data_IF_939870300924
#
_entry.id   IF_939870300924
#
_cell.length_a   1.000
_cell.length_b   1.000
_cell.length_c   1.000
_cell.angle_alpha   90.00
_cell.angle_beta   90.00
_cell.angle_gamma   90.00
#
_symmetry.space_group_name_H-M   'P 1'
#
loop_
_entity.id
_entity.type
_entity.pdbx_description
1 polymer ?
#
# COMPACT_ATOMS: atom_id res chain seq x y z
N UNK A 1 9.48 42.99 -58.41
CA UNK A 1 8.09 42.45 -57.89
C UNK A 1 8.54 40.98 -57.49
N UNK A 2 8.31 40.89 -56.06
CA UNK A 2 7.58 41.74 -54.96
C UNK A 2 8.92 41.76 -53.78
N UNK A 3 9.02 42.58 -52.98
CA UNK A 3 9.63 42.40 -52.12
C UNK A 3 8.85 41.77 -51.02
N UNK A 4 9.59 40.85 -49.73
CA UNK A 4 9.13 40.07 -48.72
C UNK A 4 9.40 41.30 -47.85
N UNK A 5 9.04 41.99 -46.78
CA UNK A 5 9.24 43.00 -45.57
C UNK A 5 10.13 41.97 -44.53
N UNK A 6 10.84 42.05 -44.42
CA UNK A 6 11.69 41.81 -43.16
C UNK A 6 10.36 42.41 -41.90
N UNK A 7 10.12 41.20 -40.96
CA UNK A 7 9.11 41.85 -40.00
C UNK A 7 10.10 40.92 -38.79
N UNK A 8 10.87 41.82 -37.84
CA UNK A 8 10.82 41.97 -37.06
C UNK A 8 11.63 40.88 -35.69
N UNK A 9 12.69 41.33 -35.98
CA UNK A 9 13.67 40.90 -34.62
C UNK A 9 12.95 41.34 -33.29
N UNK A 10 13.70 40.68 -32.25
CA UNK A 10 13.32 40.70 -30.80
C UNK A 10 12.34 40.05 -30.47
N UNK A 11 12.88 39.35 -29.41
CA UNK A 11 11.94 38.78 -27.68
C UNK A 11 12.36 37.39 -27.76
N UNK A 12 13.20 36.36 -28.22
CA UNK A 12 13.97 35.16 -27.59
C UNK A 12 15.26 35.83 -27.12
N UNK A 13 15.14 36.55 -25.71
CA UNK A 13 16.39 37.00 -24.88
C UNK A 13 15.94 36.57 -23.82
N UNK A 14 16.83 35.33 -23.40
CA UNK A 14 17.22 35.55 -21.90
C UNK A 14 16.07 36.09 -20.57
N UNK A 15 15.12 35.30 -20.55
CA UNK A 15 15.27 34.60 -18.98
C UNK A 15 15.01 33.24 -18.63
N UNK A 16 14.52 32.46 -19.99
CA UNK A 16 14.06 30.98 -19.39
C UNK A 16 14.98 29.84 -18.48
N UNK A 17 16.61 30.38 -18.89
CA UNK A 17 17.19 29.04 -18.55
C UNK A 17 17.50 29.27 -17.09
N UNK A 18 17.67 30.59 -16.52
CA UNK A 18 17.87 30.76 -14.85
C UNK A 18 17.21 30.54 -14.21
N UNK A 19 15.59 30.47 -14.64
CA UNK A 19 14.39 29.84 -13.67
C UNK A 19 14.15 28.59 -13.77
N UNK A 20 14.71 27.76 -14.74
CA UNK A 20 14.98 26.20 -14.44
C UNK A 20 15.77 25.36 -13.02
N UNK A 21 17.15 26.52 -13.21
CA UNK A 21 18.20 26.29 -12.75
C UNK A 21 17.75 26.18 -10.82
N UNK A 22 16.73 26.80 -10.55
CA UNK A 22 16.13 27.45 -9.44
C UNK A 22 15.66 26.13 -8.66
N UNK A 23 14.86 25.80 -9.59
CA UNK A 23 13.90 24.99 -9.15
C UNK A 23 14.59 23.22 -8.96
N UNK A 24 15.91 23.25 -9.37
CA UNK A 24 16.55 21.80 -8.85
C UNK A 24 17.02 21.97 -8.05
N UNK A 25 17.48 22.71 -7.46
CA UNK A 25 18.55 22.85 -5.96
C UNK A 25 17.76 22.96 -4.75
N UNK A 26 16.47 23.56 -5.13
CA UNK A 26 15.37 23.18 -3.69
C UNK A 26 14.80 21.94 -3.38
N UNK A 27 14.91 20.66 -4.49
CA UNK A 27 13.98 19.50 -4.23
C UNK A 27 15.35 18.64 -3.51
N UNK A 28 16.80 18.87 -3.51
CA UNK A 28 17.66 18.01 -2.70
C UNK A 28 17.67 18.22 -1.25
N UNK A 29 17.08 19.36 -0.86
CA UNK A 29 17.21 19.41 0.40
C UNK A 29 16.10 18.85 1.71
N UNK A 30 15.20 18.16 1.02
CA UNK A 30 13.90 17.58 1.04
C UNK A 30 14.09 15.62 1.09
N UNK A 31 14.82 15.79 0.98
CA UNK A 31 15.48 14.00 0.81
C UNK A 31 15.53 12.94 1.93
N UNK A 32 15.79 13.33 3.53
CA UNK A 32 16.36 12.74 4.30
C UNK A 32 14.80 12.28 5.65
N UNK A 33 13.47 12.62 5.07
CA UNK A 33 13.13 12.16 6.48
C UNK A 33 11.81 11.23 6.44
N UNK A 34 12.27 10.45 5.67
CA UNK A 34 11.32 8.68 5.54
C UNK A 34 11.65 8.15 6.02
N UNK A 35 12.39 7.60 6.91
CA UNK A 35 12.93 6.20 7.67
C UNK A 35 11.26 5.73 8.39
N UNK A 36 10.81 4.92 7.32
CA UNK A 36 9.71 4.36 8.43
C UNK A 36 10.75 2.80 8.32
N UNK A 37 10.25 3.06 10.16
CA UNK A 37 11.11 2.14 10.71
C UNK A 37 10.86 0.66 10.08
N UNK A 38 11.27 -0.31 9.67
CA UNK A 38 11.12 -1.64 9.40
C UNK A 38 11.82 -2.19 10.29
N UNK A 39 10.60 -2.71 11.51
CA UNK A 39 11.53 -3.95 12.18
C UNK A 39 10.93 -3.40 13.77
N UNK A 40 9.43 -3.51 13.75
CA UNK A 40 8.51 -4.25 14.88
C UNK A 40 7.79 -5.70 14.47
N UNK A 41 7.83 -6.88 15.09
CA UNK A 41 7.40 -7.51 14.58
C UNK A 41 5.95 -7.36 15.11
N UNK A 42 5.72 -7.58 13.74
CA UNK A 42 4.13 -7.10 13.45
C UNK A 42 2.41 -7.29 14.59
N UNK A 43 2.81 -6.08 15.63
CA UNK A 43 2.21 -5.83 16.28
C UNK A 43 0.87 -5.69 14.98
N UNK A 44 -0.29 -6.44 15.08
CA UNK A 44 -1.18 -7.08 14.07
C UNK A 44 -1.88 -5.82 13.75
N UNK A 45 -2.25 -5.41 11.77
CA UNK A 45 -2.73 -4.26 11.41
C UNK A 45 -3.57 -3.81 12.15
N UNK A 46 -3.40 -2.58 13.10
CA UNK A 46 -4.31 -1.47 13.94
C UNK A 46 -5.65 -1.52 13.27
N UNK A 47 -6.70 -1.39 14.00
CA UNK A 47 -7.80 -1.00 13.52
C UNK A 47 -9.20 -1.72 12.48
N UNK A 48 -7.87 -3.18 11.89
CA UNK A 48 -8.82 -3.85 11.11
C UNK A 48 -9.40 -5.20 11.60
N UNK A 49 -10.70 -5.08 11.25
CA UNK A 49 -11.26 -6.49 11.67
C UNK A 49 -11.58 -7.22 11.35
N UNK A 50 -11.81 -8.85 12.18
CA UNK A 50 -11.40 -10.15 11.60
C UNK A 50 -11.97 -10.11 10.27
N UNK A 51 -13.33 -10.10 9.76
CA UNK A 51 -13.30 -9.74 8.79
C UNK A 51 -12.99 -9.24 7.52
N UNK A 52 -12.27 -8.78 7.91
CA UNK A 52 -11.52 -7.72 6.47
C UNK A 52 -9.93 -8.33 6.35
N UNK A 53 -9.67 -8.58 7.50
CA UNK A 53 -8.02 -9.19 7.61
C UNK A 53 -8.38 -10.82 7.18
N UNK A 54 -9.81 -11.27 7.25
CA UNK A 54 -10.10 -12.48 6.29
C UNK A 54 -9.83 -12.31 5.16
N UNK A 55 -10.81 -11.36 4.14
CA UNK A 55 -10.94 -11.23 3.07
C UNK A 55 -9.70 -10.20 2.33
N UNK A 56 -8.97 -9.89 3.03
CA UNK A 56 -7.85 -9.39 2.24
C UNK A 56 -6.60 -11.10 2.38
N UNK A 57 -6.58 -11.82 3.70
CA UNK A 57 -5.19 -12.41 3.60
C UNK A 57 -5.70 -13.99 3.18
N UNK A 58 -7.07 -14.60 3.16
CA UNK A 58 -7.16 -15.45 2.97
C UNK A 58 -7.72 -16.04 1.33
N UNK A 59 -8.16 -15.17 1.03
CA UNK A 59 -8.23 -15.16 -0.88
C UNK A 59 -6.79 -15.21 -1.79
N UNK A 60 -5.79 -14.96 -1.03
CA UNK A 60 -4.36 -14.71 -1.63
C UNK A 60 -4.07 -16.37 -2.51
N UNK A 61 -4.65 -16.98 -2.28
CA UNK A 61 -3.93 -18.67 -2.27
C UNK A 61 -5.13 -19.39 -3.23
N UNK A 62 -6.05 -19.16 -2.89
CA UNK A 62 -7.41 -20.31 -3.01
C UNK A 62 -8.71 -19.31 -2.79
N UNK A 63 -9.72 -19.98 -3.31
CA UNK A 63 -11.04 -19.18 -3.22
C UNK A 63 -11.55 -19.96 -1.83
N UNK A 64 -11.98 -18.10 -1.05
CA UNK A 64 -12.12 -17.88 0.48
C UNK A 64 -13.52 -18.82 0.80
N UNK A 65 -13.31 -20.04 1.54
CA UNK A 65 -13.91 -20.62 1.90
C UNK A 65 -15.09 -20.22 3.42
N UNK A 66 -16.28 -20.06 2.86
CA UNK A 66 -17.12 -19.17 3.63
C UNK A 66 -17.25 -19.93 5.23
N UNK A 67 -17.21 -18.66 6.26
CA UNK A 67 -17.00 -18.81 7.69
C UNK A 67 -18.54 -19.92 8.15
N UNK A 68 -19.27 -20.27 7.43
CA UNK A 68 -20.36 -21.34 7.97
C UNK A 68 -20.16 -22.80 7.42
N UNK A 69 -19.22 -22.94 6.55
CA UNK A 69 -18.62 -24.31 6.25
C UNK A 69 -17.65 -24.77 6.74
N UNK A 70 -17.52 -24.86 8.28
CA UNK A 70 -16.58 -25.98 9.10
C UNK A 70 -17.27 -25.21 10.58
N UNK A 71 -17.19 -26.08 11.60
CA UNK A 71 -18.09 -25.79 12.79
C UNK A 71 -16.87 -25.15 13.85
N UNK A 72 -16.79 -24.44 14.58
CA UNK A 72 -16.03 -24.10 15.57
C UNK A 72 -14.91 -24.19 16.10
N UNK A 73 -14.75 -25.85 16.26
CA UNK A 73 -13.40 -26.21 16.37
C UNK A 73 -12.57 -26.83 15.46
N UNK A 74 -13.48 -27.16 14.24
CA UNK A 74 -12.98 -27.32 12.69
C UNK A 74 -11.92 -26.11 12.36
N UNK A 75 -12.70 -24.90 12.80
CA UNK A 75 -11.80 -23.27 12.21
C UNK A 75 -10.66 -23.49 13.12
N UNK A 76 -10.75 -23.83 14.20
CA UNK A 76 -9.24 -24.06 15.18
C UNK A 76 -8.20 -24.44 15.03
N UNK A 77 -8.81 -26.07 14.39
CA UNK A 77 -7.29 -26.71 13.45
C UNK A 77 -6.91 -25.95 12.10
N UNK A 78 -8.26 -25.88 11.38
CA UNK A 78 -7.47 -24.56 9.96
C UNK A 78 -6.91 -23.53 10.11
N UNK A 79 -7.33 -22.98 10.95
CA UNK A 79 -6.90 -21.31 11.37
C UNK A 79 -5.01 -21.67 12.07
N UNK A 80 -5.00 -22.87 12.63
CA UNK A 80 -3.49 -23.29 12.80
C UNK A 80 -2.49 -23.69 11.45
N UNK A 81 -2.87 -23.94 10.78
CA UNK A 81 -2.18 -24.43 9.61
C UNK A 81 -2.23 -22.85 8.83
N UNK A 82 -3.47 -22.28 8.79
CA UNK A 82 -3.41 -21.10 8.13
C UNK A 82 -2.51 -19.78 8.87
N UNK A 83 -2.54 -19.73 9.92
CA UNK A 83 -1.40 -19.22 10.50
C UNK A 83 -0.43 -18.90 10.12
N UNK A 84 0.62 -19.96 9.56
CA UNK A 84 1.77 -20.24 9.00
C UNK A 84 1.82 -20.05 7.53
N UNK A 85 0.53 -20.75 6.99
CA UNK A 85 0.51 -20.55 5.24
C UNK A 85 0.23 -19.38 5.03
N UNK A 86 -0.28 -18.52 5.45
CA UNK A 86 -1.00 -16.92 5.25
C UNK A 86 0.50 -15.95 5.58
N UNK A 87 1.21 -16.40 6.73
CA UNK A 87 2.29 -15.47 7.26
C UNK A 87 1.29 -14.77 8.48
N UNK A 88 0.93 -15.05 9.01
CA UNK A 88 -0.34 -13.88 9.45
C UNK A 88 0.30 -13.53 11.24
N UNK A 89 0.53 -12.54 11.75
CA UNK A 89 0.73 -12.14 12.98
C UNK A 89 -0.21 -12.74 13.93
N UNK A 90 0.14 -12.58 15.25
CA UNK A 90 -0.34 -13.71 16.51
C UNK A 90 -1.80 -13.22 16.81
N UNK A 91 -2.10 -11.10 16.42
CA UNK A 91 -3.36 -10.57 16.33
C UNK A 91 -4.00 -10.82 15.55
N UNK A 92 -3.77 -10.73 14.19
CA UNK A 92 -4.38 -10.94 12.90
C UNK A 92 -4.93 -12.41 12.78
N UNK A 93 -4.31 -13.38 13.46
CA UNK A 93 -4.79 -14.86 13.80
C UNK A 93 -6.16 -15.46 14.38
N UNK A 94 -5.57 -14.32 15.95
CA UNK A 94 -6.72 -14.11 17.03
C UNK A 94 -7.82 -13.52 16.17
N UNK A 95 -8.09 -12.78 15.67
CA UNK A 95 -9.04 -11.41 15.05
C UNK A 95 -10.01 -12.46 14.02
N UNK A 96 -9.39 -13.18 12.87
CA UNK A 96 -9.54 -14.30 12.04
C UNK A 96 -10.48 -15.33 12.58
N UNK A 97 -10.01 -16.09 13.22
CA UNK A 97 -10.57 -17.15 14.13
C UNK A 97 -11.83 -16.88 14.82
N UNK A 98 -12.00 -15.69 15.79
CA UNK A 98 -13.02 -15.13 16.46
C UNK A 98 -14.25 -15.30 15.56
N UNK A 99 -13.75 -14.18 14.21
CA UNK A 99 -14.83 -13.76 13.34
C UNK A 99 -15.20 -15.31 12.67
N UNK A 100 -14.26 -15.97 12.30
CA UNK A 100 -14.92 -17.50 11.91
C UNK A 100 -15.37 -18.56 13.04
N UNK A 101 -15.06 -18.35 14.11
CA UNK A 101 -16.41 -18.78 15.06
C UNK A 101 -17.78 -18.08 15.17
N UNK A 102 -17.70 -16.69 14.68
CA UNK A 102 -18.90 -16.19 15.20
C UNK A 102 -19.64 -16.21 14.02
N UNK A 103 -19.26 -16.95 12.74
CA UNK A 103 -19.83 -17.01 11.52
C UNK A 103 -20.69 -18.62 11.52
N UNK A 104 -20.40 -19.50 12.21
CA UNK A 104 -20.13 -20.75 12.24
C UNK A 104 -20.96 -21.74 12.81
#
# INVERSE_FOLDING_TARGET
MKEIPARICKWIGLPGATIIISCAALTWLIGCATNKQSGEVAAGTPGKSGAQLWAENCVRCHNIRSPGSLSPTQWGVAMMHMRVRANLTPDEHKKILEFLKSGS
#
